data_IF_487031264277
#
_entry.id   IF_487031264277
#
_cell.length_a   1.000
_cell.length_b   1.000
_cell.length_c   1.000
_cell.angle_alpha   90.00
_cell.angle_beta   90.00
_cell.angle_gamma   90.00
#
_symmetry.space_group_name_H-M   'P 1'
#
loop_
_entity.id
_entity.type
_entity.pdbx_description
1 polymer ?
#
# COMPACT_ATOMS: atom_id res chain seq x y z
N UNK A 1 23.90 -7.04 -20.20
CA UNK A 1 23.00 -5.54 -20.41
C UNK A 1 22.90 -5.31 -19.29
N UNK A 2 23.21 -4.03 -18.37
CA UNK A 2 22.58 -4.15 -16.88
C UNK A 2 21.02 -3.95 -17.39
N UNK A 3 20.51 -4.65 -15.99
CA UNK A 3 18.83 -4.23 -15.98
C UNK A 3 18.47 -2.84 -15.03
N UNK A 4 17.86 -2.34 -15.49
CA UNK A 4 17.37 -0.87 -14.69
C UNK A 4 17.35 -1.46 -13.36
N UNK A 5 17.74 -0.64 -12.63
CA UNK A 5 17.33 -0.94 -10.80
C UNK A 5 16.00 -1.05 -10.57
N UNK A 6 15.38 -2.14 -9.56
CA UNK A 6 14.02 -2.21 -9.72
C UNK A 6 13.17 -1.25 -9.16
N UNK A 7 12.04 -1.07 -9.19
CA UNK A 7 11.01 0.03 -8.59
C UNK A 7 10.47 -0.16 -7.43
N UNK A 8 10.87 -0.10 -6.26
CA UNK A 8 10.95 -0.31 -4.86
C UNK A 8 9.52 0.29 -4.43
N UNK A 9 8.57 1.11 -4.91
CA UNK A 9 7.79 1.68 -4.84
C UNK A 9 6.65 0.71 -4.91
N UNK A 10 5.75 0.88 -4.05
CA UNK A 10 4.93 -0.74 -3.35
C UNK A 10 3.30 0.53 -2.79
N UNK A 11 2.26 0.48 -3.41
CA UNK A 11 1.13 0.89 -3.37
C UNK A 11 0.38 -0.12 -2.60
N UNK A 12 -0.86 -0.23 -1.67
CA UNK A 12 -1.49 -0.39 -1.45
C UNK A 12 -2.79 0.32 -1.67
N UNK A 13 -4.37 -0.66 -2.16
CA UNK A 13 -5.39 0.15 -2.09
C UNK A 13 -6.10 -0.33 -1.12
N UNK A 14 -6.53 0.75 -0.67
CA UNK A 14 -7.98 0.86 0.25
C UNK A 14 -9.08 1.01 0.32
N UNK A 15 -10.36 0.35 0.25
CA UNK A 15 -11.58 0.36 -0.19
C UNK A 15 -12.60 0.73 0.42
N UNK A 16 -13.83 1.00 0.67
CA UNK A 16 -14.94 0.64 0.79
C UNK A 16 -15.24 -0.69 1.05
N UNK A 17 -15.29 -1.02 2.40
CA UNK A 17 -15.84 -2.67 2.43
C UNK A 17 -14.20 -3.29 2.19
N UNK A 18 -13.11 -2.88 2.80
CA UNK A 18 -11.48 -3.08 2.75
C UNK A 18 -11.34 -4.58 3.84
N UNK A 19 -10.72 -5.76 3.09
CA UNK A 19 -9.89 -7.16 3.50
C UNK A 19 -9.22 -6.94 4.60
N UNK A 20 -9.55 -6.37 5.91
CA UNK A 20 -8.65 -6.32 7.18
C UNK A 20 -7.26 -6.64 6.97
N UNK A 21 -7.48 -7.91 6.96
CA UNK A 21 -6.02 -8.88 7.48
C UNK A 21 -5.67 -8.98 6.35
N UNK A 22 -5.63 -9.26 5.25
CA UNK A 22 -4.76 -9.00 3.67
C UNK A 22 -4.20 -7.83 3.36
N UNK A 23 -5.09 -6.91 3.71
CA UNK A 23 -4.68 -5.21 3.90
C UNK A 23 -3.52 -5.19 4.61
N UNK A 24 -3.71 -5.55 5.94
CA UNK A 24 -2.89 -5.67 7.07
C UNK A 24 -1.39 -6.34 7.14
N UNK A 25 -1.49 -7.26 6.08
CA UNK A 25 -0.26 -8.33 6.01
C UNK A 25 1.05 -7.39 5.07
N UNK A 26 -0.09 -6.92 4.05
CA UNK A 26 1.06 -6.01 3.00
C UNK A 26 1.43 -4.69 3.64
N UNK A 27 0.73 -4.07 4.58
CA UNK A 27 1.30 -3.23 5.70
C UNK A 27 1.91 -3.76 6.67
N UNK A 28 2.03 -4.38 6.72
CA UNK A 28 3.29 -5.37 7.94
C UNK A 28 4.38 -5.47 6.95
N UNK A 29 4.20 -6.23 5.54
CA UNK A 29 5.12 -6.84 4.93
C UNK A 29 6.16 -5.77 4.21
N UNK A 30 5.55 -4.88 3.75
CA UNK A 30 6.09 -3.57 3.24
C UNK A 30 6.46 -2.39 3.45
N UNK A 31 5.47 -1.58 4.75
CA UNK A 31 5.52 -0.94 5.53
C UNK A 31 6.37 -0.18 6.46
N UNK A 32 7.01 -1.83 6.98
CA UNK A 32 7.47 -1.35 8.18
C UNK A 32 8.95 -0.90 7.85
N UNK A 33 10.06 -0.37 8.56
CA UNK A 33 10.97 0.46 8.05
C UNK A 33 11.81 -1.32 8.60
N UNK A 34 12.66 -1.61 7.63
CA UNK A 34 14.26 -2.26 7.93
C UNK A 34 15.07 -1.72 7.55
N UNK A 35 15.40 -1.02 8.11
CA UNK A 35 17.27 -0.14 8.37
C UNK A 35 18.39 -1.12 8.32
N UNK A 36 17.85 -2.63 8.69
CA UNK A 36 18.75 -3.67 7.91
C UNK A 36 19.32 -4.12 6.63
N UNK A 37 17.94 -3.16 5.57
CA UNK A 37 18.36 -3.32 4.52
C UNK A 37 18.39 -2.14 3.65
N UNK A 38 19.18 -1.80 3.16
CA UNK A 38 19.86 -0.42 2.09
C UNK A 38 18.45 0.39 1.07
N UNK A 39 18.08 -1.30 0.54
CA UNK A 39 17.49 -0.91 -0.69
C UNK A 39 15.95 -1.30 0.21
N UNK A 40 15.22 -1.24 0.89
CA UNK A 40 14.09 -1.42 1.40
C UNK A 40 12.70 -0.76 0.33
N UNK A 41 12.25 -0.91 0.60
CA UNK A 41 10.44 -0.88 0.14
C UNK A 41 10.09 0.77 0.68
N UNK A 42 9.61 1.51 -0.25
CA UNK A 42 8.94 2.48 0.26
C UNK A 42 7.50 2.36 -0.14
N UNK A 43 6.76 2.80 0.83
CA UNK A 43 5.70 2.02 0.74
C UNK A 43 4.26 3.26 1.52
N UNK A 44 3.34 3.00 0.14
CA UNK A 44 2.14 4.22 0.08
C UNK A 44 0.50 3.53 0.14
N UNK A 45 0.02 3.86 1.06
CA UNK A 45 -1.61 3.80 1.03
C UNK A 45 -2.38 4.48 -0.08
N UNK A 46 -2.89 4.04 -0.99
CA UNK A 46 -3.94 4.72 -1.94
C UNK A 46 -5.20 4.59 -1.55
N UNK A 47 -6.09 5.63 -1.03
CA UNK A 47 -7.63 5.30 -0.79
C UNK A 47 -8.43 5.56 -2.35
N UNK A 48 -9.30 4.21 -2.75
CA UNK A 48 -10.03 4.49 -3.91
C UNK A 48 -11.46 5.44 -3.93
N UNK A 49 -11.70 6.12 -2.46
CA UNK A 49 -12.67 6.74 -2.41
C UNK A 49 -12.36 7.91 -1.53
N UNK A 50 -12.77 8.82 -1.70
CA UNK A 50 -12.97 9.84 -0.74
C UNK A 50 -13.32 9.50 0.44
N UNK A 51 -12.24 9.77 1.83
CA UNK A 51 -12.81 10.08 3.19
C UNK A 51 -12.28 8.72 3.79
N UNK A 52 -13.33 8.69 5.20
CA UNK A 52 -12.60 7.62 5.64
C UNK A 52 -13.49 6.27 5.27
N UNK A 53 -12.68 4.76 4.94
CA UNK A 53 -12.75 3.81 4.46
C UNK A 53 -13.03 2.63 5.22
N UNK A 54 -13.91 2.24 4.96
CA UNK A 54 -14.79 0.92 6.09
C UNK A 54 -14.50 -0.31 6.22
N UNK A 55 -13.73 -1.10 6.97
CA UNK A 55 -13.49 -2.08 6.74
C UNK A 55 -14.02 -3.10 8.20
N UNK A 56 -13.97 -4.38 7.99
CA UNK A 56 -14.93 -5.33 8.86
C UNK A 56 -14.41 -4.55 10.85
N UNK A 57 -15.42 -5.05 11.19
CA UNK A 57 -15.25 -5.17 12.88
C UNK A 57 -15.38 -3.47 12.99
N UNK A 58 -15.96 -2.66 12.56
CA UNK A 58 -16.31 -0.94 12.94
C UNK A 58 -15.10 -0.36 12.62
N UNK A 59 -13.46 -1.25 12.07
CA UNK A 59 -11.89 -0.01 11.57
C UNK A 59 -13.01 0.67 10.31
N UNK A 60 -12.01 1.93 10.80
CA UNK A 60 -12.12 2.64 9.59
C UNK A 60 -10.74 2.87 9.19
N UNK A 61 -10.18 3.31 7.88
CA UNK A 61 -8.94 3.50 7.55
C UNK A 61 -9.05 4.49 6.73
N UNK A 62 -8.28 5.55 6.89
CA UNK A 62 -8.13 7.03 6.26
C UNK A 62 -6.44 6.81 5.39
N UNK A 63 -6.33 7.23 4.18
CA UNK A 63 -4.97 7.32 3.66
C UNK A 63 -5.25 8.60 3.06
N UNK A 64 -3.56 9.40 3.06
CA UNK A 64 -3.35 10.58 2.27
C UNK A 64 -3.02 10.85 1.29
N UNK A 65 -2.73 9.70 0.26
CA UNK A 65 -2.87 9.37 -1.16
C UNK A 65 -4.08 8.88 -2.06
N UNK A 66 -4.32 9.62 -3.08
CA UNK A 66 -5.47 8.65 -4.11
C UNK A 66 -5.04 7.74 -5.02
N UNK A 67 -5.52 7.69 -6.32
CA UNK A 67 -5.41 6.80 -7.23
C UNK A 67 -3.98 7.32 -8.18
N UNK A 68 -3.77 8.62 -7.94
CA UNK A 68 -2.67 8.73 -8.61
C UNK A 68 -0.94 8.66 -8.11
N UNK A 69 -0.90 8.14 -6.72
CA UNK A 69 -0.01 7.84 -6.66
C UNK A 69 0.11 6.31 -6.98
N UNK A 70 -0.50 5.37 -7.72
CA UNK A 70 -0.55 4.37 -8.51
C UNK A 70 0.77 4.36 -9.63
N UNK A 71 0.59 5.51 -10.50
CA UNK A 71 1.20 5.86 -11.51
C UNK A 71 2.44 5.73 -11.07
N UNK A 72 3.31 5.83 -9.86
CA UNK A 72 4.62 5.95 -9.48
C UNK A 72 5.32 4.53 -9.00
N UNK A 73 3.75 3.45 -8.83
CA UNK A 73 4.48 2.15 -7.93
C UNK A 73 5.18 1.17 -9.28
N UNK A 74 5.93 0.87 -8.57
CA UNK A 74 6.58 -0.85 -9.02
C UNK A 74 5.67 -1.41 -8.87
N UNK A 75 5.18 -2.42 -7.87
CA UNK A 75 4.06 -3.26 -7.49
C UNK A 75 2.37 -2.18 -6.66
N UNK A 76 1.62 -3.08 -7.16
CA UNK A 76 0.07 -2.54 -6.55
C UNK A 76 -0.08 -3.83 -5.90
N UNK A 77 -0.47 -3.72 -4.69
CA UNK A 77 -1.26 -4.98 -3.56
C UNK A 77 -2.90 -4.20 -3.85
N UNK A 78 -3.47 -5.18 -4.70
CA UNK A 78 -5.21 -5.13 -3.97
C UNK A 78 -5.50 -6.52 -3.66
N UNK A 79 -5.81 -5.89 -2.07
CA UNK A 79 -6.22 -6.75 -0.85
C UNK A 79 -7.52 -6.73 -1.48
N UNK A 80 -8.07 -8.71 -1.43
CA UNK A 80 -9.29 -9.19 -1.36
C UNK A 80 -9.48 -11.16 -1.86
#
# INVERSE_FOLDING_TARGET
MTHPPPNLTVAVLAYDGLCTFEFGVAVEVFGLPRPEFPDWYRFTVCAAEPGPLRATGGIQVQAEAGLEALEQAGTIVVPG
#
